data_IF_565454891774
#
_entry.id   IF_565454891774
#
_cell.length_a   1.000
_cell.length_b   1.000
_cell.length_c   1.000
_cell.angle_alpha   90.00
_cell.angle_beta   90.00
_cell.angle_gamma   90.00
#
_symmetry.space_group_name_H-M   'P 1'
#
loop_
_entity.id
_entity.type
_entity.pdbx_description
1 polymer ?
#
# COMPACT_ATOMS: atom_id res chain seq x y z
N UNK A 1 -10.51 13.57 8.88
CA UNK A 1 -10.96 14.10 7.80
C UNK A 1 -10.98 13.42 6.10
N UNK A 2 -9.88 12.76 6.38
CA UNK A 2 -10.30 12.14 4.38
C UNK A 2 -11.22 10.96 4.60
N UNK A 3 -11.53 10.36 5.39
CA UNK A 3 -12.93 8.80 5.64
C UNK A 3 -14.27 9.92 4.99
N UNK A 4 -13.95 10.98 5.47
CA UNK A 4 -15.69 12.00 4.93
C UNK A 4 -15.65 12.01 3.99
N UNK A 5 -14.98 12.72 3.49
CA UNK A 5 -14.74 13.32 1.63
C UNK A 5 -14.94 11.76 1.06
N UNK A 6 -14.64 10.70 0.91
CA UNK A 6 -14.79 9.80 0.11
C UNK A 6 -16.20 9.08 0.73
N UNK A 7 -16.45 8.95 1.47
CA UNK A 7 -17.60 8.41 1.47
C UNK A 7 -19.18 9.23 0.76
N UNK A 8 -18.73 10.78 0.66
CA UNK A 8 -20.14 11.91 -0.09
C UNK A 8 -19.66 11.42 -0.99
N UNK A 9 -18.62 11.68 -1.80
CA UNK A 9 -18.55 11.21 -3.20
C UNK A 9 -18.96 10.02 -3.90
N UNK A 10 -18.28 8.93 -3.13
CA UNK A 10 -19.65 7.71 -3.28
C UNK A 10 -20.97 7.72 -3.56
N UNK A 11 -21.78 8.21 -2.37
CA UNK A 11 -23.11 8.55 -2.27
C UNK A 11 -23.43 9.22 -3.44
N UNK A 12 -22.98 10.17 -3.65
CA UNK A 12 -23.12 11.30 -4.88
C UNK A 12 -22.84 10.71 -6.36
N UNK A 13 -21.88 9.83 -6.91
CA UNK A 13 -22.15 8.76 -7.76
C UNK A 13 -22.89 7.73 -7.75
N UNK A 14 -23.12 7.30 -6.35
CA UNK A 14 -24.66 6.31 -6.23
C UNK A 14 -25.71 6.85 -7.21
N UNK A 15 -25.82 8.04 -6.06
CA UNK A 15 -27.33 8.64 -6.84
C UNK A 15 -27.70 9.26 -8.69
N UNK A 16 -26.09 9.48 -9.24
CA UNK A 16 -26.18 9.76 -10.24
C UNK A 16 -26.27 8.24 -10.96
N UNK A 17 -25.82 7.30 -11.00
CA UNK A 17 -26.00 6.24 -11.36
C UNK A 17 -27.69 6.03 -11.02
N UNK A 18 -28.27 5.96 -10.05
CA UNK A 18 -29.73 5.55 -9.55
C UNK A 18 -31.07 6.16 -10.68
N UNK A 19 -30.71 7.73 -10.65
CA UNK A 19 -31.24 8.91 -11.50
C UNK A 19 -31.00 8.18 -12.51
N UNK A 20 -29.97 7.87 -13.44
CA UNK A 20 -29.56 7.65 -14.83
C UNK A 20 -30.77 6.18 -15.42
N UNK A 21 -30.43 5.57 -14.03
CA UNK A 21 -31.31 4.23 -14.16
C UNK A 21 -33.04 4.29 -14.61
N UNK A 22 -33.40 5.07 -13.49
CA UNK A 22 -34.57 5.66 -13.81
C UNK A 22 -35.16 6.25 -14.79
N UNK A 23 -34.22 7.15 -15.21
CA UNK A 23 -34.85 7.67 -16.79
C UNK A 23 -34.74 6.51 -17.57
N UNK A 24 -33.89 5.38 -17.57
CA UNK A 24 -33.85 4.57 -18.77
C UNK A 24 -34.85 3.55 -18.45
N UNK A 25 -35.09 3.18 -17.23
CA UNK A 25 -36.32 2.04 -16.95
C UNK A 25 -37.78 3.07 -16.92
N UNK A 26 -38.16 4.13 -17.24
CA UNK A 26 -39.40 5.00 -17.25
C UNK A 26 -39.42 4.96 -18.71
N UNK A 27 -38.53 5.19 -19.63
CA UNK A 27 -38.62 4.63 -20.91
C UNK A 27 -38.35 3.28 -21.58
N UNK A 28 -38.52 2.26 -20.75
CA UNK A 28 -38.75 1.00 -20.93
C UNK A 28 -39.64 -0.10 -20.07
N UNK A 29 -40.50 0.38 -19.59
CA UNK A 29 -41.09 -0.08 -18.86
C UNK A 29 -40.68 -1.43 -17.98
N UNK A 30 -39.71 -1.43 -17.22
CA UNK A 30 -38.24 -2.22 -16.69
C UNK A 30 -38.64 -2.00 -15.28
N UNK A 31 -38.44 -2.56 -14.45
CA UNK A 31 -38.30 -2.80 -13.02
C UNK A 31 -37.54 -2.87 -12.59
N UNK A 32 -37.23 -1.57 -11.68
CA UNK A 32 -35.87 -0.67 -11.39
C UNK A 32 -34.86 -1.79 -10.74
N UNK A 33 -34.27 -1.67 -10.96
CA UNK A 33 -33.11 -2.56 -9.95
C UNK A 33 -32.26 -1.50 -8.87
N UNK A 34 -32.27 -1.85 -7.89
CA UNK A 34 -31.81 -1.23 -6.61
C UNK A 34 -30.11 -0.90 -6.34
N UNK A 35 -30.20 0.25 -6.19
CA UNK A 35 -28.69 0.53 -5.86
C UNK A 35 -28.04 0.84 -4.53
N UNK A 36 -27.38 0.01 -4.15
CA UNK A 36 -26.05 -0.34 -2.85
C UNK A 36 -25.35 0.38 -2.38
N UNK A 37 -24.79 1.21 -1.50
CA UNK A 37 -23.14 1.09 -1.29
C UNK A 37 -22.63 0.23 -0.52
N UNK A 38 -21.81 -0.30 -0.63
CA UNK A 38 -20.68 -1.46 0.20
C UNK A 38 -19.83 -0.71 0.71
N UNK A 39 -19.65 -0.55 1.84
CA UNK A 39 -18.83 -0.03 2.81
C UNK A 39 -17.75 -0.98 3.27
N UNK A 40 -16.81 -1.71 3.00
CA UNK A 40 -15.67 -1.93 3.60
C UNK A 40 -14.85 -1.16 4.99
N UNK A 41 -14.52 -1.91 5.91
CA UNK A 41 -13.83 -1.62 6.84
C UNK A 41 -13.00 -2.07 7.13
N UNK A 42 -11.23 -1.73 7.15
CA UNK A 42 -10.16 -2.83 7.34
C UNK A 42 -10.00 -2.93 9.35
N UNK A 43 -10.28 -3.88 10.02
CA UNK A 43 -10.57 -3.80 11.38
C UNK A 43 -9.02 -4.32 11.75
N UNK A 44 -8.29 -2.98 11.73
CA UNK A 44 -7.23 -3.12 13.03
C UNK A 44 -7.08 -1.96 13.98
N UNK A 45 -7.24 -2.82 14.95
CA UNK A 45 -7.25 -1.47 16.12
C UNK A 45 -5.50 -1.48 16.43
N UNK A 46 -4.91 -0.02 16.67
CA UNK A 46 -3.70 0.21 17.55
C UNK A 46 -3.57 -0.57 19.10
N UNK A 47 -3.05 -0.69 19.21
CA UNK A 47 -2.36 -1.68 21.01
C UNK A 47 -1.83 -0.93 20.95
N UNK A 48 -1.57 0.21 22.24
CA UNK A 48 -1.03 0.65 23.19
C UNK A 48 -0.04 -0.21 24.62
N UNK A 49 0.97 -1.03 23.60
CA UNK A 49 1.97 -1.71 24.57
C UNK A 49 3.32 -1.30 24.49
N UNK A 50 3.71 -0.94 25.53
CA UNK A 50 5.29 -0.33 26.05
C UNK A 50 6.40 -1.25 24.84
N UNK A 51 6.19 -0.96 23.68
CA UNK A 51 7.80 -1.14 23.11
C UNK A 51 7.73 -1.83 21.91
N UNK A 52 6.17 -1.83 21.46
CA UNK A 52 5.91 -2.37 19.94
C UNK A 52 4.48 -2.06 19.69
N UNK A 53 4.36 -1.36 18.51
CA UNK A 53 3.06 -0.78 17.84
C UNK A 53 3.13 -1.92 16.78
N UNK A 54 2.27 -3.28 17.39
CA UNK A 54 1.42 -4.13 16.56
C UNK A 54 0.04 -4.23 15.91
N UNK A 55 -0.01 -3.77 14.79
CA UNK A 55 -1.94 -3.73 14.53
C UNK A 55 -2.74 -5.04 14.79
N UNK A 56 -3.46 -5.07 16.35
CA UNK A 56 -4.00 -5.91 16.42
C UNK A 56 -5.48 -6.31 15.64
N UNK A 57 -6.00 -7.10 14.87
CA UNK A 57 -7.35 -7.57 14.69
C UNK A 57 -8.35 -6.59 15.43
N UNK A 58 -8.96 -5.95 15.67
CA UNK A 58 -9.99 -5.67 16.56
C UNK A 58 -10.73 -6.59 16.88
N UNK A 59 -10.74 -7.86 16.16
CA UNK A 59 -11.10 -9.10 16.41
C UNK A 59 -11.18 -9.81 17.71
N UNK A 60 -9.55 -9.22 18.18
CA UNK A 60 -9.20 -9.48 19.34
C UNK A 60 -9.31 -8.49 20.42
N UNK A 61 -10.03 -7.47 20.22
CA UNK A 61 -10.23 -6.19 21.04
C UNK A 61 -12.04 -5.90 20.71
N UNK A 62 -12.31 -6.62 21.08
CA UNK A 62 -14.12 -6.10 20.24
C UNK A 62 -14.76 -5.08 20.63
N UNK A 63 -14.55 -4.52 21.58
CA UNK A 63 -15.50 -3.69 22.88
C UNK A 63 -14.44 -1.98 22.31
N UNK A 64 -13.54 -2.16 21.43
CA UNK A 64 -13.36 -0.90 21.25
C UNK A 64 -13.37 -1.04 19.48
N UNK A 65 -14.15 -1.85 18.68
CA UNK A 65 -14.63 -1.60 17.52
C UNK A 65 -15.88 -0.68 17.22
N UNK A 66 -16.92 -0.96 18.35
CA UNK A 66 -18.50 -1.08 18.18
C UNK A 66 -18.12 0.69 18.41
N UNK A 67 -17.32 1.02 19.78
CA UNK A 67 -17.31 2.35 20.37
C UNK A 67 -16.77 3.28 18.90
N UNK A 68 -16.09 3.11 18.36
CA UNK A 68 -15.51 3.99 17.09
C UNK A 68 -16.11 3.87 15.85
N UNK A 69 -17.11 2.86 15.88
CA UNK A 69 -18.21 2.76 14.31
C UNK A 69 -19.37 3.79 14.60
N UNK A 70 -19.53 3.85 15.96
CA UNK A 70 -20.78 4.81 15.93
C UNK A 70 -20.55 6.08 15.84
N UNK A 71 -19.65 6.58 15.30
CA UNK A 71 -19.48 7.70 14.70
C UNK A 71 -19.48 7.40 12.91
N UNK A 72 -19.06 6.37 12.24
CA UNK A 72 -18.81 6.68 10.96
C UNK A 72 -20.05 5.98 10.87
N UNK A 73 -21.21 4.92 11.83
CA UNK A 73 -22.27 4.99 11.00
C UNK A 73 -23.18 5.69 11.23
N UNK A 74 -23.08 6.55 11.76
CA UNK A 74 -23.91 7.97 12.15
C UNK A 74 -23.58 8.98 10.56
N UNK A 75 -22.60 9.01 10.62
CA UNK A 75 -22.13 10.08 9.26
C UNK A 75 -22.84 9.08 7.95
N UNK A 76 -22.74 7.18 8.01
CA UNK A 76 -23.08 7.14 6.62
C UNK A 76 -24.94 6.91 7.16
N UNK A 77 -25.23 6.75 7.73
CA UNK A 77 -27.10 7.09 8.27
C UNK A 77 -27.04 8.60 7.49
N UNK A 78 -26.89 9.18 8.25
CA UNK A 78 -26.72 10.69 7.44
C UNK A 78 -26.82 10.72 5.68
N UNK A 79 -25.83 10.16 5.45
CA UNK A 79 -25.51 10.21 3.56
C UNK A 79 -26.79 9.57 3.15
N UNK A 80 -27.16 8.18 3.63
CA UNK A 80 -27.63 7.43 3.43
C UNK A 80 -29.38 8.14 2.86
N UNK A 81 -29.57 8.87 4.04
CA UNK A 81 -30.96 9.82 4.57
C UNK A 81 -30.53 10.44 3.22
N UNK A 82 -29.73 11.40 3.00
CA UNK A 82 -29.60 12.44 1.87
C UNK A 82 -29.77 11.94 0.72
N UNK A 83 -29.26 10.90 0.31
CA UNK A 83 -29.28 10.33 -0.92
C UNK A 83 -30.29 9.48 -1.84
N UNK A 84 -30.79 8.64 -0.71
CA UNK A 84 -31.70 7.72 -0.66
C UNK A 84 -31.66 6.49 -1.09
N UNK A 85 -30.23 6.53 -0.52
CA UNK A 85 -29.42 5.01 -1.48
C UNK A 85 -29.32 4.06 0.15
N UNK A 86 -29.72 3.34 -0.22
CA UNK A 86 -28.83 2.16 0.97
C UNK A 86 -27.59 2.07 1.52
N UNK A 87 -27.10 1.59 2.07
CA UNK A 87 -25.35 0.90 2.60
C UNK A 87 -25.85 -0.13 3.22
N UNK A 88 -25.10 -0.69 2.98
CA UNK A 88 -23.89 -2.16 3.65
C UNK A 88 -22.56 -1.89 4.22
N UNK A 89 -22.50 -2.12 5.63
CA UNK A 89 -21.19 -2.13 5.90
C UNK A 89 -20.79 -3.53 5.93
N UNK A 90 -19.42 -3.58 5.85
CA UNK A 90 -19.06 -5.11 5.47
C UNK A 90 -17.66 -4.83 6.24
N UNK A 91 -17.01 -5.86 7.06
CA UNK A 91 -15.94 -5.80 7.71
C UNK A 91 -14.53 -6.57 7.10
N UNK A 92 -13.96 -6.55 6.95
CA UNK A 92 -12.47 -7.20 6.20
C UNK A 92 -12.45 -8.81 7.25
N UNK A 93 -12.68 -8.51 8.35
CA UNK A 93 -12.97 -9.76 8.90
C UNK A 93 -13.70 -10.96 7.99
N UNK A 94 -15.05 -10.32 7.96
CA UNK A 94 -15.95 -11.36 7.20
C UNK A 94 -16.01 -11.64 6.25
N UNK A 95 -14.74 -11.21 5.44
CA UNK A 95 -14.27 -12.27 3.71
C UNK A 95 -13.64 -13.25 4.04
N UNK A 96 -12.95 -13.29 5.39
CA UNK A 96 -12.29 -14.46 5.85
C UNK A 96 -13.11 -15.46 6.57
N UNK A 97 -14.08 -16.33 6.62
CA UNK A 97 -14.80 -16.76 7.03
C UNK A 97 -14.63 -16.71 8.81
N UNK A 98 -15.46 -17.37 9.93
CA UNK A 98 -15.40 -17.51 11.26
C UNK A 98 -15.32 -19.25 11.22
N UNK A 99 -15.50 -19.68 10.24
CA UNK A 99 -15.76 -21.07 9.63
C UNK A 99 -15.33 -21.58 8.20
N UNK A 100 -14.32 -22.50 7.78
CA UNK A 100 -13.43 -22.27 7.00
C UNK A 100 -14.79 -22.96 5.13
N UNK A 101 -16.08 -22.50 5.33
CA UNK A 101 -16.83 -22.45 3.83
C UNK A 101 -16.22 -21.69 2.86
N UNK A 102 -15.37 -22.28 2.09
CA UNK A 102 -15.34 -21.57 0.38
C UNK A 102 -17.13 -22.34 0.05
N UNK A 103 -17.65 -21.16 -0.77
CA UNK A 103 -17.71 -21.34 -2.46
C UNK A 103 -18.17 -23.06 -2.89
N UNK A 104 -19.39 -22.96 -2.48
CA UNK A 104 -20.38 -24.55 -3.33
C UNK A 104 -19.97 -24.58 -4.78
N UNK A 105 -19.91 -25.20 -5.22
CA UNK A 105 -19.97 -25.85 -6.63
C UNK A 105 -20.10 -27.30 -7.09
N UNK A 106 -21.48 -27.56 -7.45
CA UNK A 106 -22.21 -28.76 -7.20
C UNK A 106 -20.96 -30.18 -7.35
N UNK A 107 -21.72 -30.87 -6.74
CA UNK A 107 -20.60 -32.22 -6.16
C UNK A 107 -20.29 -32.75 -7.57
N UNK A 108 -18.63 -33.78 -7.24
CA UNK A 108 -18.40 -34.69 -7.89
C UNK A 108 -17.27 -35.06 -7.27
N UNK A 109 -17.35 -36.65 -6.76
CA UNK A 109 -16.96 -37.18 -5.56
C UNK A 109 -15.45 -37.61 -6.02
N UNK A 110 -14.06 -37.04 -4.95
CA UNK A 110 -13.17 -37.92 -5.29
C UNK A 110 -12.18 -37.61 -3.88
N UNK A 111 -11.20 -38.80 -3.58
CA UNK A 111 -10.65 -38.81 -2.39
C UNK A 111 -10.05 -37.83 -1.37
N UNK A 112 -9.79 -38.22 -0.41
CA UNK A 112 -9.32 -36.58 0.16
C UNK A 112 -7.35 -36.99 -0.09
N UNK A 113 -7.17 -35.46 -0.92
CA UNK A 113 -5.91 -35.22 -1.12
C UNK A 113 -5.52 -34.20 0.18
N UNK A 114 -4.12 -35.03 0.41
CA UNK A 114 -3.25 -34.86 1.88
C UNK A 114 -2.83 -33.47 1.50
N UNK A 115 -3.39 -32.16 2.44
CA UNK A 115 -2.93 -31.04 2.54
C UNK A 115 -1.91 -30.80 2.07
N UNK A 116 -1.63 -30.56 0.74
CA UNK A 116 -0.10 -29.87 0.78
C UNK A 116 -0.03 -28.27 1.60
N UNK A 117 1.13 -27.73 2.09
CA UNK A 117 0.83 -26.37 2.46
C UNK A 117 0.90 -25.70 1.79
N UNK A 118 0.42 -24.28 2.51
CA UNK A 118 0.14 -23.57 1.80
C UNK A 118 1.68 -23.00 0.69
N UNK A 119 1.71 -22.93 -0.17
CA UNK A 119 2.71 -22.33 -1.38
C UNK A 119 2.69 -20.81 -0.26
N UNK A 120 3.81 -20.79 0.86
CA UNK A 120 4.28 -19.72 1.03
C UNK A 120 5.04 -19.06 -0.38
N UNK A 121 4.91 -17.96 -1.42
CA UNK A 121 6.12 -17.62 -2.05
C UNK A 121 7.63 -17.71 -2.05
N UNK A 122 8.09 -19.02 -2.23
CA UNK A 122 9.53 -18.60 -1.77
C UNK A 122 10.08 -17.97 -2.28
N UNK A 123 9.63 -17.08 -3.40
CA UNK A 123 9.99 -16.12 -4.54
C UNK A 123 10.35 -14.84 -4.54
N UNK A 124 10.48 -14.20 -3.04
CA UNK A 124 10.21 -12.81 -2.71
C UNK A 124 11.90 -12.58 -2.31
N UNK A 125 12.86 -11.48 -3.11
CA UNK A 125 13.94 -11.21 -2.84
C UNK A 125 14.00 -10.03 -1.67
N UNK A 126 14.82 -10.94 -0.50
CA UNK A 126 14.30 -10.00 0.67
C UNK A 126 15.24 -8.89 0.98
N UNK A 127 15.90 -8.92 -0.16
CA UNK A 127 17.16 -7.65 0.04
C UNK A 127 16.78 -6.75 -0.76
N UNK A 128 15.76 -6.65 -1.55
CA UNK A 128 14.80 -5.61 -2.08
C UNK A 128 13.70 -5.14 -2.09
N UNK A 129 13.03 -4.05 -1.84
CA UNK A 129 11.67 -3.96 -0.91
C UNK A 129 11.45 -2.82 -1.98
N UNK A 130 9.83 -2.64 -2.51
CA UNK A 130 9.39 -1.48 -3.45
C UNK A 130 8.48 -0.77 -2.68
N UNK A 131 8.68 0.55 -2.74
CA UNK A 131 8.09 0.81 -1.69
C UNK A 131 7.64 2.57 -3.06
N UNK A 132 6.27 3.20 -2.75
CA UNK A 132 6.17 4.23 -3.21
C UNK A 132 6.81 5.78 -2.82
N UNK A 133 7.11 6.56 -3.92
CA UNK A 133 7.74 7.67 -3.38
C UNK A 133 6.79 9.35 -4.12
N UNK A 134 6.90 10.22 -3.89
CA UNK A 134 6.22 11.20 -4.71
C UNK A 134 7.75 11.81 -5.53
N UNK A 135 7.10 12.54 -6.57
CA UNK A 135 8.04 13.04 -7.49
C UNK A 135 9.40 13.94 -7.21
N UNK A 136 8.46 14.49 -5.85
CA UNK A 136 9.28 15.97 -5.77
C UNK A 136 10.53 15.31 -4.39
N UNK A 137 10.00 14.10 -3.91
CA UNK A 137 11.31 13.48 -2.74
C UNK A 137 12.04 12.50 -3.49
N UNK A 138 11.51 11.88 -4.66
CA UNK A 138 12.63 11.69 -5.97
C UNK A 138 13.89 12.41 -6.30
N UNK A 139 13.41 13.52 -6.72
CA UNK A 139 13.99 14.76 -7.51
C UNK A 139 15.30 14.98 -6.36
N UNK A 140 14.90 14.90 -5.34
CA UNK A 140 15.26 15.36 -4.32
C UNK A 140 16.59 14.87 -3.98
N UNK A 141 16.22 13.47 -4.23
CA UNK A 141 17.25 12.13 -4.15
C UNK A 141 18.58 12.00 -5.18
N UNK A 142 17.77 12.30 -5.99
CA UNK A 142 18.16 12.33 -7.52
C UNK A 142 19.38 13.31 -7.69
N UNK A 143 18.82 14.62 -7.03
CA UNK A 143 20.20 15.87 -7.06
C UNK A 143 20.98 15.83 -5.78
N UNK A 144 20.82 14.68 -4.98
CA UNK A 144 21.67 14.68 -3.68
C UNK A 144 21.07 15.54 -2.47
N UNK A 145 20.58 16.61 -2.66
CA UNK A 145 19.70 16.87 -1.48
C UNK A 145 19.21 16.34 -0.34
N UNK A 146 18.41 15.15 -1.01
CA UNK A 146 18.12 14.45 -0.11
C UNK A 146 18.83 12.98 -0.08
N UNK A 147 19.32 13.19 1.40
CA UNK A 147 20.27 11.63 1.48
C UNK A 147 20.03 10.51 1.85
N UNK A 148 19.16 10.73 2.55
CA UNK A 148 18.28 9.56 4.00
C UNK A 148 17.22 9.54 3.14
N UNK A 149 16.29 8.33 3.25
CA UNK A 149 14.76 7.85 3.65
C UNK A 149 14.08 8.07 4.85
N UNK A 150 13.11 8.53 4.73
CA UNK A 150 12.64 7.97 6.57
C UNK A 150 10.70 7.58 6.59
N UNK A 151 11.05 6.78 7.10
CA UNK A 151 10.01 5.79 7.49
C UNK A 151 9.23 5.73 8.85
N UNK A 152 7.82 5.77 8.93
CA UNK A 152 7.56 5.25 10.24
C UNK A 152 7.70 3.77 10.75
N UNK A 153 8.19 2.54 9.93
CA UNK A 153 8.33 1.89 10.21
C UNK A 153 9.67 0.89 9.96
N UNK A 154 9.97 -0.04 10.48
CA UNK A 154 11.16 -0.51 10.44
C UNK A 154 11.14 -1.84 9.21
N UNK A 155 12.28 -1.33 8.12
CA UNK A 155 12.53 -2.39 7.37
C UNK A 155 13.46 -3.61 7.97
N UNK A 156 13.50 -4.83 7.70
CA UNK A 156 13.92 -6.02 7.96
C UNK A 156 15.48 -5.74 7.83
N UNK A 157 16.33 -6.41 8.85
CA UNK A 157 17.45 -6.73 8.38
C UNK A 157 17.94 -7.47 7.31
N UNK A 158 19.27 -6.75 6.28
CA UNK A 158 19.21 -7.64 5.12
C UNK A 158 19.08 -6.43 3.69
N UNK A 159 18.02 -5.88 4.04
CA UNK A 159 17.52 -5.15 3.06
C UNK A 159 18.68 -3.94 2.60
N UNK A 160 18.98 -4.05 0.78
CA UNK A 160 19.67 -3.09 0.83
C UNK A 160 19.45 -2.54 -0.31
N UNK A 161 18.51 -2.52 -0.47
CA UNK A 161 17.84 -2.03 -1.89
C UNK A 161 16.16 -1.43 -1.98
N UNK A 162 15.97 -0.08 -2.11
CA UNK A 162 14.83 0.49 -2.24
C UNK A 162 14.76 0.27 -3.42
N UNK A 163 13.55 0.26 -4.20
CA UNK A 163 12.74 0.39 -5.67
C UNK A 163 11.90 1.08 -5.21
N UNK A 164 11.91 2.31 -5.88
CA UNK A 164 10.88 3.31 -5.90
C UNK A 164 9.87 3.63 -6.73
N UNK A 165 9.11 3.09 -6.52
CA UNK A 165 7.37 3.87 -7.03
C UNK A 165 7.65 5.23 -6.89
N UNK A 166 7.33 5.92 -8.44
CA UNK A 166 6.87 7.08 -8.59
C UNK A 166 5.53 7.58 -8.22
N UNK A 167 5.28 8.00 -7.75
CA UNK A 167 3.68 8.23 -7.62
C UNK A 167 2.81 9.33 -8.93
N UNK A 168 1.78 8.96 -9.19
CA UNK A 168 1.14 10.36 -9.79
C UNK A 168 0.26 11.16 -9.27
N UNK A 169 1.16 11.99 -8.56
CA UNK A 169 -0.21 12.89 -7.50
C UNK A 169 -0.61 14.16 -8.43
N UNK A 170 -1.76 13.73 -8.21
CA UNK A 170 -2.52 15.06 -9.94
C UNK A 170 -1.83 15.03 -11.17
N UNK A 171 -1.89 13.83 -11.22
CA UNK A 171 -1.40 13.41 -12.89
C UNK A 171 0.13 13.88 -13.24
N UNK A 172 0.83 14.84 -12.19
CA UNK A 172 2.19 14.27 -12.38
C UNK A 172 3.03 13.15 -11.76
N UNK A 173 3.97 12.86 -12.38
CA UNK A 173 4.65 11.63 -12.44
C UNK A 173 4.82 10.58 -12.74
N UNK A 174 5.62 9.81 -13.31
CA UNK A 174 5.64 8.54 -13.91
C UNK A 174 4.54 6.97 -13.77
N UNK A 175 3.92 7.05 -12.47
CA UNK A 175 3.26 6.21 -12.31
C UNK A 175 4.33 4.72 -12.38
N UNK A 176 5.26 4.04 -11.95
CA UNK A 176 6.12 3.48 -12.53
C UNK A 176 7.11 3.11 -11.58
N UNK A 177 7.51 2.05 -11.40
CA UNK A 177 9.02 2.27 -10.58
C UNK A 177 10.24 2.34 -11.69
N UNK A 178 10.98 3.57 -11.22
CA UNK A 178 11.79 4.21 -11.92
C UNK A 178 12.96 4.39 -11.31
N UNK A 179 13.49 4.06 -10.18
CA UNK A 179 14.81 4.14 -9.39
C UNK A 179 15.21 3.09 -8.44
N UNK A 180 16.13 2.53 -7.86
CA UNK A 180 16.53 1.85 -7.16
C UNK A 180 17.56 2.52 -6.22
N UNK A 181 16.95 2.93 -5.36
CA UNK A 181 18.37 2.96 -4.41
C UNK A 181 18.87 1.98 -3.30
N UNK A 182 20.11 2.04 -2.85
CA UNK A 182 21.28 1.18 -2.27
C UNK A 182 21.38 1.88 -1.00
N UNK A 183 20.95 1.13 0.20
CA UNK A 183 20.97 1.15 1.29
C UNK A 183 21.91 0.48 1.98
N UNK A 184 22.67 0.45 3.47
CA UNK A 184 23.30 -0.52 3.94
C UNK A 184 22.24 -1.63 4.59
N UNK A 185 23.16 -3.30 4.03
CA UNK A 185 22.66 -4.43 4.72
C UNK A 185 22.36 -4.46 6.24
N UNK A 186 23.20 -3.61 7.28
CA UNK A 186 23.13 -4.19 8.71
C UNK A 186 23.69 -2.35 8.55
N UNK A 187 23.45 -1.83 10.32
CA UNK A 187 23.48 -2.11 11.73
C UNK A 187 22.42 -1.21 12.12
N UNK A 188 21.85 -1.83 13.32
CA UNK A 188 20.90 -1.15 14.15
C UNK A 188 21.32 0.04 14.62
N UNK A 189 22.65 0.57 14.33
CA UNK A 189 23.35 2.00 14.43
C UNK A 189 23.48 2.85 13.14
N UNK A 190 23.07 2.39 12.34
CA UNK A 190 23.24 3.31 10.85
C UNK A 190 21.87 3.36 10.61
N UNK A 191 20.93 3.38 11.33
CA UNK A 191 19.15 3.28 11.07
C UNK A 191 18.80 4.12 11.97
N UNK A 192 19.81 5.80 11.45
CA UNK A 192 19.27 6.98 12.53
C UNK A 192 18.04 6.68 12.98
N UNK A 193 18.17 6.89 14.43
CA UNK A 193 16.97 7.04 15.09
C UNK A 193 17.46 9.16 15.67
N UNK A 194 15.90 9.46 15.86
CA UNK A 194 16.65 10.91 15.92
C UNK A 194 17.70 11.21 16.98
N UNK A 195 18.28 12.25 16.36
CA UNK A 195 19.64 12.78 16.81
C UNK A 195 20.98 12.21 16.44
N UNK A 196 20.89 11.32 15.47
CA UNK A 196 22.26 9.94 15.26
C UNK A 196 22.22 10.55 13.48
N UNK A 197 21.48 11.28 12.78
CA UNK A 197 21.72 11.06 11.28
C UNK A 197 22.58 12.58 11.12
N UNK A 198 23.93 12.54 10.90
CA UNK A 198 24.66 13.26 10.31
C UNK A 198 24.16 14.48 9.74
N UNK A 199 24.12 16.44 9.94
CA UNK A 199 23.79 17.38 9.60
C UNK A 199 24.79 17.28 8.34
N UNK A 200 25.63 17.18 8.62
CA UNK A 200 26.81 17.16 7.63
C UNK A 200 27.14 16.20 6.41
N UNK A 201 27.03 15.92 5.55
CA UNK A 201 26.67 16.88 4.20
C UNK A 201 25.17 16.83 4.70
N UNK A 202 24.54 18.58 4.04
CA UNK A 202 23.29 18.52 4.21
C UNK A 202 22.67 17.99 3.42
N UNK A 203 21.34 17.63 3.98
CA UNK A 203 20.35 16.49 3.51
C UNK A 203 18.59 17.06 3.85
N UNK A 204 17.88 17.01 2.67
CA UNK A 204 16.60 17.71 3.56
C UNK A 204 15.95 16.53 4.29
N UNK A 205 15.78 17.72 5.30
CA UNK A 205 14.75 16.66 6.39
C UNK A 205 15.61 16.51 7.69
N UNK A 206 16.97 16.17 7.55
CA UNK A 206 17.88 15.52 8.72
C UNK A 206 17.89 16.59 9.97
N UNK A 207 18.24 17.89 9.91
CA UNK A 207 17.94 18.49 11.67
C UNK A 207 16.10 17.94 11.93
N UNK A 208 15.19 18.39 10.85
CA UNK A 208 13.83 18.11 11.65
C UNK A 208 13.95 16.32 11.69
N UNK A 209 14.26 15.25 11.01
CA UNK A 209 14.33 14.03 11.95
C UNK A 209 15.35 13.86 13.26
N UNK A 210 16.02 14.63 13.76
CA UNK A 210 17.17 14.76 14.55
C UNK A 210 16.23 15.51 15.56
N UNK A 211 15.60 16.51 15.55
CA UNK A 211 14.78 17.76 16.34
C UNK A 211 13.84 16.43 16.41
N UNK A 212 13.25 15.45 16.19
CA UNK A 212 11.92 14.46 16.37
C UNK A 212 10.42 15.76 16.12
N UNK A 213 11.20 16.46 14.85
CA UNK A 213 9.29 16.96 14.29
C UNK A 213 9.23 16.48 13.02
N UNK A 214 9.84 15.68 12.82
CA UNK A 214 8.87 14.03 11.96
C UNK A 214 8.52 12.98 12.71
N UNK A 215 7.12 12.37 11.86
CA UNK A 215 6.34 11.63 12.18
C UNK A 215 7.37 10.15 12.05
N UNK A 216 8.53 10.32 11.64
CA UNK A 216 9.31 8.78 10.75
C UNK A 216 10.33 8.84 12.04
N UNK A 217 10.24 7.44 12.42
CA UNK A 217 11.17 6.96 13.43
C UNK A 217 12.74 6.02 12.56
N UNK A 218 12.57 5.76 11.14
CA UNK A 218 14.17 5.50 11.15
C UNK A 218 14.23 6.13 10.03
N UNK A 219 15.94 6.84 9.64
CA UNK A 219 16.38 7.10 8.51
C UNK A 219 16.78 6.11 7.81
N UNK A 220 17.02 6.08 6.70
CA UNK A 220 18.38 5.21 5.60
C UNK A 220 18.85 5.78 4.32
N UNK A 221 20.27 5.77 5.23
CA UNK A 221 20.60 6.60 3.71
C UNK A 221 21.19 5.83 2.57
N UNK A 222 21.33 6.74 1.74
CA UNK A 222 21.66 6.31 0.21
C UNK A 222 22.44 6.35 -0.16
N UNK A 223 22.92 5.22 -0.40
CA UNK A 223 24.38 5.46 -0.83
C UNK A 223 24.49 5.60 -2.30
N UNK A 224 23.73 4.84 -2.63
CA UNK A 224 23.87 4.86 -4.70
C UNK A 224 22.51 5.19 -5.34
N UNK A 225 22.40 5.89 -5.93
CA UNK A 225 21.01 5.78 -6.79
C UNK A 225 21.25 5.23 -8.73
N UNK A 226 20.71 3.95 -8.60
CA UNK A 226 19.94 3.80 -10.16
C UNK A 226 18.98 4.51 -10.45
N UNK A 227 18.93 5.20 -11.83
CA UNK A 227 17.43 5.03 -12.24
C UNK A 227 17.51 3.78 -13.54
N UNK A 228 16.32 3.03 -13.68
CA UNK A 228 15.57 1.60 -14.63
C UNK A 228 15.60 2.72 -15.79
N UNK A 229 16.59 2.59 -17.15
CA UNK A 229 16.52 2.76 -18.66
C UNK A 229 15.16 2.30 -19.03
N UNK A 230 14.60 1.19 -18.69
CA UNK A 230 13.03 0.70 -18.75
C UNK A 230 12.16 0.97 -17.39
N UNK A 231 11.41 1.73 -17.05
CA UNK A 231 10.71 2.03 -16.18
C UNK A 231 9.48 1.07 -15.90
N UNK A 232 9.42 0.36 -14.79
CA UNK A 232 8.42 -0.44 -15.11
C UNK A 232 6.95 0.13 -14.43
N UNK A 233 6.01 0.02 -15.39
CA UNK A 233 4.82 0.94 -15.09
C UNK A 233 3.59 -0.14 -14.17
N UNK A 234 2.95 0.10 -13.66
CA UNK A 234 1.53 -0.73 -13.10
C UNK A 234 0.69 -1.38 -13.87
N UNK A 235 0.72 -1.36 -15.72
CA UNK A 235 0.43 -2.22 -15.81
C UNK A 235 1.27 -3.52 -16.45
N UNK A 236 2.56 -3.36 -16.36
CA UNK A 236 3.08 -4.29 -17.03
C UNK A 236 3.52 -5.16 -15.30
N UNK A 237 3.57 -4.08 -14.11
CA UNK A 237 3.65 -4.89 -13.01
C UNK A 237 2.60 -5.91 -12.57
N UNK A 238 1.33 -5.51 -13.33
CA UNK A 238 0.16 -6.48 -12.94
C UNK A 238 0.34 -7.65 -14.27
N UNK A 239 0.08 -7.08 -15.45
CA UNK A 239 0.58 -8.42 -16.54
C UNK A 239 1.75 -9.61 -16.16
N UNK A 240 3.06 -9.10 -16.16
CA UNK A 240 3.86 -9.81 -15.68
C UNK A 240 4.44 -10.68 -14.80
N UNK A 241 4.03 -9.88 -13.43
CA UNK A 241 4.43 -10.46 -12.04
C UNK A 241 3.03 -10.53 -11.40
N UNK A 242 1.93 -10.18 -11.79
CA UNK A 242 0.71 -10.68 -11.07
C UNK A 242 0.00 -9.37 -9.65
N UNK A 243 1.15 -8.77 -10.12
CA UNK A 243 0.88 -7.50 -8.88
C UNK A 243 -0.44 -6.91 -8.76
N UNK A 244 -1.18 -6.58 -7.53
CA UNK A 244 -2.02 -6.05 -7.51
C UNK A 244 -2.87 -4.66 -7.51
N UNK A 245 -1.93 -3.86 -7.42
CA UNK A 245 -1.86 -2.51 -7.76
C UNK A 245 -0.35 -1.79 -7.50
N UNK A 246 -0.29 -0.41 -7.48
CA UNK A 246 0.84 0.17 -7.20
C UNK A 246 0.62 0.05 -5.25
N UNK A 247 2.17 -0.05 -5.57
CA UNK A 247 2.54 -0.21 -4.06
C UNK A 247 1.92 0.85 -2.49
N UNK A 248 1.00 0.49 -2.19
CA UNK A 248 0.53 1.65 -0.92
C UNK A 248 1.47 1.52 0.15
N UNK A 249 1.92 0.56 0.13
CA UNK A 249 3.32 0.62 1.14
C UNK A 249 4.67 -0.03 1.05
N UNK A 250 5.29 -0.86 1.40
CA UNK A 250 6.38 -1.32 1.35
C UNK A 250 6.02 -2.96 0.84
N UNK A 251 6.70 -3.39 0.06
CA UNK A 251 6.52 -5.09 -0.27
C UNK A 251 7.97 -5.68 -0.41
N UNK A 252 8.79 -6.77 -0.30
CA UNK A 252 9.78 -7.33 -1.22
C UNK A 252 9.63 -7.52 -2.64
N UNK A 253 10.51 -7.01 -3.29
CA UNK A 253 10.70 -7.46 -5.15
C UNK A 253 9.98 -8.92 -4.90
N UNK A 254 9.50 -9.66 -6.22
CA UNK A 254 9.14 -10.90 -6.64
C UNK A 254 10.80 -11.14 -7.61
N UNK A 255 11.24 -12.15 -7.62
CA UNK A 255 12.18 -12.90 -8.00
C UNK A 255 12.61 -12.84 -9.67
N UNK A 256 11.75 -13.01 -10.33
CA UNK A 256 11.22 -12.80 -11.91
C UNK A 256 11.66 -11.20 -11.76
N UNK A 257 10.93 -10.24 -11.31
CA UNK A 257 11.12 -8.73 -11.62
C UNK A 257 12.57 -8.63 -11.44
N UNK A 258 12.91 -8.95 -10.17
CA UNK A 258 14.27 -8.59 -9.46
C UNK A 258 15.30 -8.81 -11.03
N UNK A 259 15.55 -10.24 -11.07
CA UNK A 259 16.51 -10.99 -11.98
C UNK A 259 16.08 -10.14 -13.54
N UNK A 260 14.78 -9.96 -13.45
CA UNK A 260 14.66 -9.12 -15.35
C UNK A 260 15.17 -7.59 -14.92
N UNK A 261 15.32 -6.68 -14.45
CA UNK A 261 15.68 -5.84 -13.71
C UNK A 261 16.84 -5.54 -13.47
N UNK A 262 17.27 -6.52 -12.23
CA UNK A 262 18.36 -5.96 -11.31
C UNK A 262 19.82 -7.25 -12.01
N UNK A 263 19.25 -8.64 -11.29
CA UNK A 263 19.88 -9.80 -11.57
C UNK A 263 21.04 -9.29 -11.17
N UNK A 264 22.17 -10.54 -11.28
CA UNK A 264 23.70 -10.87 -10.69
C UNK A 264 24.19 -10.71 -12.26
N UNK A 265 23.83 -10.22 -12.96
CA UNK A 265 24.95 -9.84 -14.71
C UNK A 265 26.36 -9.23 -14.34
N UNK A 266 27.05 -9.29 -14.51
CA UNK A 266 28.16 -8.48 -14.15
C UNK A 266 28.36 -6.97 -15.15
N UNK A 267 27.66 -6.97 -16.28
CA UNK A 267 26.80 -5.83 -17.01
C UNK A 267 25.60 -5.53 -16.70
N UNK A 268 25.06 -4.24 -15.96
CA UNK A 268 23.47 -4.34 -15.88
C UNK A 268 23.67 -2.28 -16.86
N UNK A 269 24.06 -2.22 -17.51
CA UNK A 269 24.14 -0.64 -18.18
C UNK A 269 22.73 -0.87 -19.56
N UNK A 270 22.61 -2.11 -19.51
CA UNK A 270 21.27 -1.97 -20.26
C UNK A 270 20.01 -2.10 -19.72
N UNK A 271 20.38 -2.41 -18.17
CA UNK A 271 19.39 -2.18 -17.02
C UNK A 271 18.73 -1.07 -16.06
N UNK A 272 19.89 -0.62 -16.24
CA UNK A 272 20.67 0.54 -14.77
C UNK A 272 21.00 1.46 -15.48
N UNK A 273 21.11 2.38 -15.09
CA UNK A 273 21.79 3.70 -15.32
C UNK A 273 22.29 4.46 -13.96
N UNK A 274 23.35 4.30 -13.55
CA UNK A 274 23.92 4.80 -11.96
C UNK A 274 24.17 5.90 -11.96
N UNK A 275 23.19 7.13 -10.98
CA UNK A 275 22.89 8.65 -11.08
C UNK A 275 24.24 8.62 -10.40
N UNK A 276 24.44 8.01 -9.36
CA UNK A 276 25.91 8.42 -8.02
C UNK A 276 26.01 7.10 -7.66
#
# INVERSE_FOLDING_TARGET
MPARLLSFATFCFAQQVKKRMEEVAANADLQLPSVTVEVTFVDTAPVEDYEFKYQKSYREVPDNLDMRMVDYKRVLDLLSEWSDINFKIVYQSKFLGADGEGWISPAGKSKPKVKSPAKGNPDRVLTDVIMAIKPVHLANIASRQKNHEYRKYRLRDGVTRLWFYETADAGQGRASITHIAVIPATTRHERHEPGSVPTEPFGIGNEDFNAEKKESKYGYPILELYELVRPVNLSEMKAQWGMGGAPMGWRYVERDMWENRWGEGQDRSEEVRRVF
#
